data_IF_457804427248
#
_entry.id   IF_457804427248
#
_cell.length_a   1.000
_cell.length_b   1.000
_cell.length_c   1.000
_cell.angle_alpha   90.00
_cell.angle_beta   90.00
_cell.angle_gamma   90.00
#
_symmetry.space_group_name_H-M   'P 1'
#
loop_
_entity.id
_entity.type
_entity.pdbx_description
1 polymer ?
#
# COMPACT_ATOMS: atom_id res chain seq x y z
N UNK A 1 -5.67 -2.91 10.18
CA UNK A 1 -6.60 -3.47 9.25
C UNK A 1 -7.35 -3.12 8.13
N UNK A 2 -7.05 -3.12 6.68
CA UNK A 2 -7.58 -2.57 5.52
C UNK A 2 -8.71 -3.26 4.95
N UNK A 3 -8.93 -2.83 3.99
CA UNK A 3 -10.08 -3.19 3.04
C UNK A 3 -9.55 -3.81 1.56
N UNK A 4 -8.31 -3.20 1.00
CA UNK A 4 -7.51 -3.44 0.16
C UNK A 4 -8.40 -2.27 -1.02
N UNK A 5 -9.48 -1.20 -0.39
CA UNK A 5 -9.69 -0.30 -1.28
C UNK A 5 -9.38 0.60 -1.07
N UNK A 6 -8.18 1.40 -2.80
CA UNK A 6 -7.92 2.98 -2.58
C UNK A 6 -8.88 3.76 -2.17
N UNK A 7 -8.47 4.89 -1.61
CA UNK A 7 -8.96 5.93 -0.90
C UNK A 7 -8.87 7.29 -1.60
N UNK A 8 -7.42 7.01 -2.00
CA UNK A 8 -6.77 8.34 -2.18
C UNK A 8 -5.41 7.84 -3.25
N UNK A 9 -4.72 9.38 -4.06
CA UNK A 9 -3.35 8.25 -4.86
C UNK A 9 -2.81 9.97 -4.27
N UNK A 10 -1.23 9.40 -3.80
CA UNK A 10 -0.09 10.78 -3.57
C UNK A 10 -0.21 11.38 -4.51
N UNK A 11 -0.35 12.54 -4.59
CA UNK A 11 0.36 13.56 -5.57
C UNK A 11 1.98 13.47 -5.83
N UNK A 12 2.57 13.75 -4.49
CA UNK A 12 4.12 13.45 -3.88
C UNK A 12 4.20 13.05 -2.86
N UNK A 13 5.56 12.25 -3.21
CA UNK A 13 6.48 11.54 -1.90
C UNK A 13 7.64 12.02 -1.84
N UNK A 14 8.33 12.31 -0.53
CA UNK A 14 9.47 12.96 -0.27
C UNK A 14 10.40 11.46 0.50
N UNK A 15 11.47 11.37 0.35
CA UNK A 15 12.32 10.41 1.78
C UNK A 15 13.35 11.40 1.87
N UNK A 16 13.69 11.59 3.19
CA UNK A 16 14.53 11.86 3.81
C UNK A 16 15.25 11.06 4.60
N UNK A 17 16.45 10.43 4.56
CA UNK A 17 17.18 9.68 5.44
C UNK A 17 17.22 9.77 6.54
N UNK A 18 16.84 9.18 7.72
CA UNK A 18 17.72 9.09 9.31
C UNK A 18 18.31 7.46 9.27
N UNK A 19 18.77 7.86 10.68
CA UNK A 19 19.47 6.47 11.44
C UNK A 19 18.58 5.25 11.11
N UNK A 20 17.44 5.25 11.43
CA UNK A 20 16.37 4.33 11.63
C UNK A 20 16.01 3.68 10.46
N UNK A 21 16.52 4.62 9.11
CA UNK A 21 15.63 4.13 7.59
C UNK A 21 15.31 5.63 7.26
N UNK A 22 13.86 6.28 6.71
CA UNK A 22 13.53 7.43 6.33
C UNK A 22 12.22 7.74 6.72
N UNK A 23 12.34 9.31 7.26
CA UNK A 23 11.25 9.75 7.30
C UNK A 23 10.39 9.89 5.77
N UNK A 24 9.44 9.55 5.63
CA UNK A 24 8.45 9.76 4.75
C UNK A 24 7.42 10.39 4.11
N UNK A 25 7.48 11.68 3.52
CA UNK A 25 6.28 12.89 3.42
C UNK A 25 5.21 12.24 2.56
N UNK A 26 3.89 12.50 2.48
CA UNK A 26 2.89 12.04 1.54
C UNK A 26 2.02 12.94 0.92
N UNK A 27 2.01 13.31 0.31
CA UNK A 27 1.30 14.40 -0.08
C UNK A 27 -0.11 13.85 -0.40
N UNK A 28 -1.35 14.25 0.38
CA UNK A 28 -2.77 13.90 0.26
C UNK A 28 -3.50 14.85 -0.12
N UNK A 29 -5.08 14.15 -0.55
CA UNK A 29 -5.90 15.31 -0.79
C UNK A 29 -6.51 15.66 0.63
N UNK A 30 -6.93 16.72 1.32
CA UNK A 30 -7.23 17.58 2.17
C UNK A 30 -8.36 16.89 2.97
N UNK A 31 -9.12 16.22 2.55
CA UNK A 31 -10.03 15.78 2.83
C UNK A 31 -10.02 14.03 3.41
N UNK A 32 -8.66 13.55 3.21
CA UNK A 32 -8.15 12.00 3.62
C UNK A 32 -7.92 12.43 4.77
N UNK A 33 -6.85 13.46 5.09
CA UNK A 33 -6.66 14.01 6.62
C UNK A 33 -8.33 14.65 7.62
N UNK A 34 -9.28 14.23 6.89
CA UNK A 34 -10.15 14.66 7.99
C UNK A 34 -10.35 13.71 9.26
N UNK A 35 -10.24 14.03 10.31
CA UNK A 35 -10.48 13.25 11.81
C UNK A 35 -9.56 12.48 12.31
N UNK A 36 -8.26 12.35 11.32
CA UNK A 36 -6.69 11.57 10.99
C UNK A 36 -6.37 12.12 12.50
N UNK A 37 -5.71 10.93 13.07
CA UNK A 37 -4.80 11.83 14.58
C UNK A 37 -3.57 10.93 13.92
N UNK A 38 -2.41 11.46 15.07
CA UNK A 38 -1.19 11.09 15.48
C UNK A 38 -1.29 9.49 15.85
N UNK A 39 -0.42 8.28 15.56
CA UNK A 39 -0.98 6.70 15.79
C UNK A 39 -1.72 6.22 15.04
N UNK A 40 -2.92 6.66 14.38
CA UNK A 40 -3.54 6.32 13.33
C UNK A 40 -2.96 5.53 12.14
N UNK A 41 -3.45 4.65 11.93
CA UNK A 41 -2.79 3.50 10.80
C UNK A 41 -2.96 3.86 9.43
N UNK A 42 -2.00 4.33 8.42
CA UNK A 42 -2.43 4.08 6.73
C UNK A 42 -1.42 3.38 5.76
N UNK A 43 -2.16 2.43 5.20
CA UNK A 43 -1.56 2.02 4.64
C UNK A 43 -0.61 2.81 2.84
N UNK A 44 0.34 2.60 2.83
CA UNK A 44 0.79 3.34 1.66
C UNK A 44 1.55 2.28 0.69
N UNK A 45 1.08 2.46 -0.28
CA UNK A 45 1.25 0.72 -1.69
C UNK A 45 0.60 -0.22 -0.69
N UNK A 46 0.00 -0.45 0.10
CA UNK A 46 -0.47 -1.56 0.90
C UNK A 46 0.70 -1.97 2.27
N UNK A 47 1.68 -0.56 2.56
CA UNK A 47 2.24 -1.21 3.92
C UNK A 47 1.79 -0.15 5.03
N UNK A 48 1.25 -1.26 5.95
CA UNK A 48 0.81 -0.39 7.12
C UNK A 48 1.82 0.08 7.90
N UNK A 49 1.52 1.87 8.04
CA UNK A 49 2.63 3.13 8.39
C UNK A 49 1.84 3.71 9.32
N UNK A 50 2.30 4.12 10.51
CA UNK A 50 1.93 4.76 11.82
C UNK A 50 2.33 6.00 11.29
N UNK A 51 1.19 7.03 11.25
CA UNK A 51 1.27 8.19 11.40
C UNK A 51 1.98 9.38 12.35
N UNK A 52 2.93 9.60 12.09
CA UNK A 52 3.72 10.55 12.95
C UNK A 52 3.37 12.15 13.31
N UNK A 53 3.12 12.33 11.83
CA UNK A 53 2.48 14.10 11.93
C UNK A 53 2.07 14.19 10.43
N UNK A 54 0.74 15.05 10.19
CA UNK A 54 0.12 15.22 9.66
C UNK A 54 0.02 16.33 9.50
N UNK A 55 -0.79 17.15 7.84
CA UNK A 55 -0.75 18.74 8.46
C UNK A 55 -2.71 18.70 7.25
N UNK A 56 -2.46 19.79 6.76
CA UNK A 56 -4.01 19.55 6.06
C UNK A 56 -4.07 18.52 4.75
N UNK A 57 -2.58 18.38 4.22
CA UNK A 57 -2.85 18.06 2.68
C UNK A 57 -1.08 17.42 2.75
N UNK A 58 -0.70 16.74 3.91
CA UNK A 58 0.43 16.30 3.74
C UNK A 58 0.39 15.27 5.47
N UNK A 59 0.80 14.24 5.12
CA UNK A 59 0.93 12.88 6.66
C UNK A 59 2.34 12.79 6.42
N UNK A 60 3.43 12.24 7.57
CA UNK A 60 4.59 11.67 8.07
C UNK A 60 4.27 10.78 8.49
N UNK A 61 5.42 9.97 7.90
CA UNK A 61 5.78 8.12 8.59
C UNK A 61 6.82 8.21 8.97
N UNK A 62 7.49 7.13 9.92
CA UNK A 62 8.76 6.82 9.55
C UNK A 62 8.58 5.49 9.30
N UNK A 63 9.56 5.09 8.57
CA UNK A 63 10.11 3.52 7.35
C UNK A 63 10.99 3.37 8.24
N UNK A 64 10.99 1.76 8.55
CA UNK A 64 12.47 1.78 9.03
C UNK A 64 13.24 0.51 7.60
N UNK A 65 14.48 0.57 8.19
CA UNK A 65 15.36 -0.49 6.87
C UNK A 65 14.37 -1.49 6.18
N UNK A 66 14.20 -2.18 7.15
CA UNK A 66 12.88 -3.52 6.88
C UNK A 66 11.97 -3.40 5.51
N UNK A 67 11.16 -2.51 6.35
CA UNK A 67 10.08 -1.97 5.06
C UNK A 67 10.48 -2.03 4.26
N UNK A 68 11.89 -0.73 3.92
CA UNK A 68 12.36 -0.62 2.41
C UNK A 68 12.86 -1.89 1.89
N UNK A 69 13.32 -2.79 2.21
CA UNK A 69 13.72 -4.12 1.78
C UNK A 69 13.27 -4.93 0.96
N UNK A 70 11.43 -5.09 1.96
CA UNK A 70 10.46 -5.78 1.09
C UNK A 70 9.21 -5.05 0.56
N UNK A 71 9.49 -3.96 0.20
CA UNK A 71 8.67 -3.43 -0.06
C UNK A 71 8.96 -2.21 -0.83
N UNK A 72 7.76 -1.38 -2.39
CA UNK A 72 8.52 -0.56 -3.05
C UNK A 72 7.83 0.76 -2.24
N UNK A 73 8.57 0.85 -1.06
CA UNK A 73 8.88 1.88 -0.68
C UNK A 73 9.76 3.02 -0.62
N UNK A 74 10.34 2.97 -1.31
CA UNK A 74 11.72 3.64 -1.55
C UNK A 74 11.64 5.00 -2.41
N UNK A 75 12.90 5.60 -2.34
CA UNK A 75 13.47 6.99 -3.08
C UNK A 75 13.28 6.82 -4.35
N UNK A 76 13.76 5.24 -4.76
CA UNK A 76 13.91 5.12 -6.28
C UNK A 76 12.30 5.10 -6.83
N UNK A 77 11.48 5.26 -6.36
CA UNK A 77 9.56 5.28 -6.65
C UNK A 77 9.07 6.71 -6.40
N UNK A 78 9.85 7.53 -5.72
CA UNK A 78 9.30 8.34 -5.36
C UNK A 78 8.48 9.39 -6.64
N UNK A 79 9.15 9.16 -7.90
CA UNK A 79 8.38 9.76 -8.95
C UNK A 79 7.00 8.82 -9.30
N UNK A 80 6.81 7.77 -8.53
CA UNK A 80 5.33 7.68 -9.17
C UNK A 80 4.56 7.58 -8.03
N UNK A 81 3.19 7.79 -7.95
CA UNK A 81 2.13 7.87 -7.13
C UNK A 81 1.77 6.89 -5.94
N UNK A 82 1.54 7.16 -4.81
CA UNK A 82 1.24 5.96 -4.19
C UNK A 82 -0.26 5.90 -3.97
N UNK A 83 -0.39 4.76 -3.53
CA UNK A 83 -1.54 3.93 -3.16
C UNK A 83 -2.05 4.31 -1.84
N UNK A 84 -3.22 5.09 -1.08
CA UNK A 84 -3.78 5.74 -0.13
C UNK A 84 -4.85 4.59 0.92
N UNK A 85 -5.20 4.37 1.75
CA UNK A 85 -6.07 3.99 2.23
C UNK A 85 -5.78 3.79 4.32
N UNK A 86 -7.00 4.52 4.74
CA UNK A 86 -6.97 4.51 5.78
C UNK A 86 -7.30 3.39 6.36
N UNK A 87 -7.26 2.95 8.08
CA UNK A 87 -7.50 1.65 8.27
C UNK A 87 -8.95 2.13 8.66
N UNK A 88 -9.32 0.38 8.45
CA UNK A 88 -10.93 0.12 8.80
C UNK A 88 -11.54 0.86 10.81
N UNK A 89 -12.62 1.09 10.57
CA UNK A 89 -12.93 1.01 11.88
C UNK A 89 -14.57 -0.21 12.17
N UNK A 90 -14.39 -0.11 13.44
CA UNK A 90 -15.88 -1.49 14.04
C UNK A 90 -16.21 -1.09 13.15
N UNK A 91 -17.89 -1.33 12.41
CA UNK A 91 -18.66 -0.81 11.97
C UNK A 91 -18.52 -0.85 10.58
N UNK A 92 -17.90 -0.32 9.82
CA UNK A 92 -17.23 -0.24 8.66
C UNK A 92 -17.32 -0.95 7.10
N UNK A 93 -18.32 -1.14 6.40
CA UNK A 93 -18.18 -1.90 5.11
C UNK A 93 -16.72 -2.15 4.76
N UNK A 94 -16.90 -3.53 4.46
CA UNK A 94 -15.75 -4.26 3.86
C UNK A 94 -15.73 -4.26 2.42
N UNK A 95 -15.70 -3.58 1.35
CA UNK A 95 -15.79 -3.57 -0.55
C UNK A 95 -15.03 -4.51 -0.66
N UNK A 96 -13.92 -4.89 -0.03
CA UNK A 96 -13.10 -5.76 -0.15
C UNK A 96 -12.75 -7.13 0.36
N UNK A 97 -11.32 -7.56 1.06
CA UNK A 97 -11.08 -8.79 1.73
C UNK A 97 -10.30 -7.97 2.79
N UNK A 98 -10.09 -8.95 4.11
CA UNK A 98 -9.46 -8.01 5.28
C UNK A 98 -7.51 -8.12 4.52
N UNK A 99 -7.22 -7.62 4.55
CA UNK A 99 -5.57 -6.90 4.37
C UNK A 99 -4.79 -6.50 5.78
N UNK A 100 -3.97 -7.13 6.56
CA UNK A 100 -3.02 -6.43 7.49
C UNK A 100 -2.11 -5.20 6.68
N UNK A 101 -1.65 -5.22 5.72
CA UNK A 101 -1.19 -3.82 5.43
C UNK A 101 1.10 -4.54 5.59
N UNK A 102 1.06 -5.49 5.90
CA UNK A 102 2.17 -6.57 6.15
C UNK A 102 2.45 -7.04 5.30
N UNK A 103 3.49 -6.30 4.33
CA UNK A 103 3.66 -6.73 2.80
C UNK A 103 5.20 -7.97 2.87
N UNK A 104 4.45 -9.03 2.08
CA UNK A 104 5.60 -10.36 2.18
C UNK A 104 6.42 -10.52 1.47
N UNK A 105 6.12 -9.69 0.22
CA UNK A 105 7.87 -9.53 -0.64
C UNK A 105 7.20 -8.65 -1.77
N UNK A 106 8.32 -8.43 -2.78
CA UNK A 106 8.08 -7.29 -3.97
C UNK A 106 7.89 -8.61 -5.21
N UNK A 107 6.93 -8.63 -6.15
CA UNK A 107 6.40 -9.26 -7.19
C UNK A 107 6.87 -8.34 -8.47
N UNK A 108 7.46 -9.28 -9.53
CA UNK A 108 7.64 -8.80 -11.04
C UNK A 108 6.21 -8.70 -11.46
N UNK A 109 5.70 -7.86 -12.31
CA UNK A 109 4.87 -7.48 -13.19
C UNK A 109 5.62 -8.30 -15.28
N UNK A 110 4.71 -9.16 -15.27
CA UNK A 110 5.17 -9.95 -16.09
C UNK A 110 4.69 -9.13 -17.59
N UNK A 111 3.28 -8.79 -17.46
CA UNK A 111 2.35 -8.25 -18.67
C UNK A 111 0.99 -7.16 -17.60
N UNK A 112 0.81 -6.80 -18.67
CA UNK A 112 -0.81 -5.87 -18.32
C UNK A 112 -1.29 -5.83 -19.50
N UNK A 113 -2.33 -6.39 -19.56
CA UNK A 113 -3.13 -6.60 -20.73
C UNK A 113 -4.80 -5.52 -20.31
N UNK A 114 -4.56 -4.18 -21.56
CA UNK A 114 -5.51 -3.50 -20.99
C UNK A 114 -6.70 -3.32 -22.06
N UNK A 115 -7.53 -4.58 -22.58
CA UNK A 115 -8.68 -4.66 -23.35
C UNK A 115 -10.35 -4.84 -22.87
N UNK A 116 -10.73 -5.62 -22.93
CA UNK A 116 -12.29 -5.75 -22.60
C UNK A 116 -12.16 -6.14 -21.29
N UNK A 117 -11.19 -6.87 -21.08
CA UNK A 117 -10.59 -7.66 -19.71
C UNK A 117 -9.77 -6.57 -19.08
N UNK A 118 -9.45 -6.23 -17.82
CA UNK A 118 -8.02 -6.09 -17.38
C UNK A 118 -7.50 -6.72 -16.28
N UNK A 119 -5.92 -7.68 -17.30
CA UNK A 119 -5.72 -8.62 -16.83
C UNK A 119 -4.32 -8.40 -16.52
N UNK A 120 -3.70 -8.85 -15.15
CA UNK A 120 -2.52 -8.39 -14.75
C UNK A 120 -1.90 -9.33 -14.45
N UNK A 121 -0.54 -9.98 -15.25
CA UNK A 121 -0.03 -11.22 -15.13
C UNK A 121 1.12 -10.57 -14.31
N UNK A 122 1.77 -11.65 -13.37
CA UNK A 122 3.02 -11.23 -12.12
C UNK A 122 3.25 -12.50 -11.75
N UNK A 123 4.83 -12.44 -12.08
CA UNK A 123 5.47 -13.47 -11.52
C UNK A 123 5.66 -13.83 -9.46
N UNK A 124 5.24 -14.90 -9.49
CA UNK A 124 4.96 -15.09 -8.03
C UNK A 124 6.10 -15.67 -7.23
N UNK A 125 6.69 -14.86 -6.47
CA UNK A 125 7.86 -15.27 -5.38
C UNK A 125 8.14 -16.70 -5.26
N UNK A 126 8.99 -17.41 -5.24
CA UNK A 126 9.40 -18.71 -4.77
C UNK A 126 8.42 -19.19 -3.46
N UNK A 127 9.11 -18.04 -2.12
CA UNK A 127 7.97 -18.43 -0.80
C UNK A 127 7.06 -18.41 -0.91
N UNK A 128 6.31 -18.09 -1.65
CA UNK A 128 4.66 -17.15 -1.52
C UNK A 128 3.82 -18.03 -2.68
N UNK A 129 4.34 -19.17 -3.84
CA UNK A 129 3.60 -19.84 -4.39
C UNK A 129 2.43 -20.49 -3.33
N UNK A 130 2.41 -21.45 -2.46
CA UNK A 130 1.84 -22.06 -1.48
C UNK A 130 0.92 -20.99 -0.73
N UNK A 131 0.43 -20.24 -1.00
CA UNK A 131 -0.06 -19.51 -0.34
C UNK A 131 -1.28 -18.61 -1.19
N UNK A 132 -0.78 -18.58 -2.54
CA UNK A 132 -1.38 -18.08 -3.71
C UNK A 132 -2.56 -19.00 -4.47
N UNK A 133 -4.01 -19.15 -4.45
CA UNK A 133 -4.95 -20.14 -5.30
C UNK A 133 -5.57 -19.15 -5.90
N UNK A 134 -6.07 -20.07 -7.12
CA UNK A 134 -7.28 -19.56 -8.08
C UNK A 134 -8.37 -19.48 -6.80
N UNK A 135 -8.91 -18.41 -7.33
CA UNK A 135 -10.34 -17.41 -6.92
C UNK A 135 -10.41 -17.39 -5.05
N UNK A 136 -8.63 -17.30 -4.48
CA UNK A 136 -8.53 -16.69 -3.43
C UNK A 136 -7.93 -15.31 -3.94
N UNK A 137 -8.06 -14.09 -2.58
CA UNK A 137 -7.54 -12.68 -3.06
C UNK A 137 -6.07 -12.56 -2.72
N UNK A 138 -5.41 -11.32 -3.17
CA UNK A 138 -4.29 -11.15 -2.82
C UNK A 138 -4.13 -9.59 -2.65
N UNK A 139 -3.61 -8.57 -1.99
CA UNK A 139 -3.29 -7.33 -2.04
C UNK A 139 -2.09 -7.23 -2.54
N UNK A 140 -2.06 -6.19 -3.29
CA UNK A 140 -1.16 -6.01 -4.65
C UNK A 140 -1.09 -3.98 -4.50
N UNK A 141 0.28 -3.40 -4.38
CA UNK A 141 -0.05 -2.33 -3.85
C UNK A 141 -1.13 -1.42 -3.24
N UNK A 142 -1.52 -2.44 -1.99
CA UNK A 142 -2.98 -1.88 -1.46
C UNK A 142 -3.90 -2.15 -1.89
N UNK A 143 -3.90 -2.83 -2.74
CA UNK A 143 -5.56 -2.64 -4.22
C UNK A 143 -5.34 -4.37 -3.28
N UNK A 144 -6.71 -4.35 -3.53
CA UNK A 144 -7.46 -6.27 -3.67
C UNK A 144 -8.01 -6.69 -4.20
N UNK A 145 -7.36 -7.75 -4.85
CA UNK A 145 -7.65 -8.77 -6.37
C UNK A 145 -7.84 -9.93 -6.07
N UNK A 146 -9.07 -10.31 -6.98
CA UNK A 146 -9.03 -11.92 -6.90
C UNK A 146 -8.80 -12.15 -7.93
N UNK A 147 -7.36 -13.70 -7.61
CA UNK A 147 -6.49 -14.08 -8.50
C UNK A 147 -7.30 -15.33 -9.26
N UNK A 148 -7.14 -15.41 -10.71
CA UNK A 148 -8.23 -15.43 -11.41
C UNK A 148 -7.33 -16.80 -11.82
N UNK A 149 -6.18 -16.82 -12.34
CA UNK A 149 -5.38 -18.38 -12.21
C UNK A 149 -3.54 -18.15 -11.68
N UNK A 150 -3.42 -19.65 -11.69
CA UNK A 150 -1.68 -19.51 -10.98
C UNK A 150 -1.25 -20.15 -11.65
#
# INVERSE_FOLDING_TARGET
>A
MFSGIVQAVSKKVKFEEKDYGYKLSVSVPANFTKKLKKGDSVAVNGVCLTVVDFKKNLIEFDVVHESIKLTNISEKFSSIPFNLERSLKIGDEVGGHFVSGHVHNIAEIISFENKKEKILKIKIPSNLKGYIFKKGYVSINGISLTVVNV
#
